data_IF_211286736923
#
_entry.id   IF_211286736923
#
_cell.length_a   1.000
_cell.length_b   1.000
_cell.length_c   1.000
_cell.angle_alpha   90.00
_cell.angle_beta   90.00
_cell.angle_gamma   90.00
#
_symmetry.space_group_name_H-M   'P 1'
#
loop_
_entity.id
_entity.type
_entity.pdbx_description
1 polymer ?
#
# COMPACT_ATOMS: atom_id res chain seq x y z
N UNK A 1 -6.51 -13.78 28.89
CA UNK A 1 -5.14 -12.93 28.52
C UNK A 1 -4.41 -13.27 27.93
N UNK A 2 -5.06 -12.02 26.39
CA UNK A 2 -4.78 -12.29 24.81
C UNK A 2 -3.02 -11.81 24.57
N UNK A 3 -2.86 -12.82 24.33
CA UNK A 3 -1.13 -13.02 23.33
C UNK A 3 -1.47 -12.14 22.73
N UNK A 4 -0.31 -10.96 22.90
CA UNK A 4 -0.18 -10.15 22.04
C UNK A 4 1.02 -11.09 20.78
N UNK A 5 1.08 -11.36 19.45
CA UNK A 5 1.61 -12.04 18.99
C UNK A 5 2.59 -10.54 18.33
N UNK A 6 3.81 -9.91 18.78
CA UNK A 6 5.03 -9.40 18.21
C UNK A 6 5.53 -10.13 17.22
N UNK A 7 4.64 -10.27 15.75
CA UNK A 7 5.64 -10.73 14.66
C UNK A 7 6.68 -9.99 14.62
N UNK A 8 8.21 -10.04 15.25
CA UNK A 8 9.02 -9.70 14.80
C UNK A 8 9.95 -9.96 14.34
N UNK A 9 9.83 -9.27 12.96
CA UNK A 9 10.76 -9.01 11.57
C UNK A 9 10.06 -9.03 10.73
N UNK A 10 9.13 -7.81 10.44
CA UNK A 10 8.56 -6.91 9.12
C UNK A 10 9.64 -6.63 8.00
N UNK A 11 10.86 -6.38 8.50
CA UNK A 11 11.65 -5.68 8.14
C UNK A 11 13.56 -6.01 8.34
N UNK A 12 14.16 -6.89 7.41
CA UNK A 12 15.67 -7.16 7.50
C UNK A 12 16.70 -5.98 7.78
N UNK A 13 16.20 -5.15 8.72
CA UNK A 13 17.68 -3.95 8.91
C UNK A 13 17.81 -3.84 10.50
N UNK A 14 18.93 -3.52 10.74
CA UNK A 14 19.37 -3.08 12.32
C UNK A 14 18.86 -1.74 12.31
N UNK A 15 18.39 -1.02 11.64
CA UNK A 15 17.92 0.38 11.91
C UNK A 15 16.74 0.21 13.12
N UNK A 16 16.52 1.18 13.98
CA UNK A 16 15.53 1.13 14.85
C UNK A 16 14.73 2.01 14.40
N UNK A 17 13.02 1.39 14.67
CA UNK A 17 12.10 2.18 14.01
C UNK A 17 11.48 3.47 14.37
N UNK A 18 11.35 4.47 13.83
CA UNK A 18 10.85 5.75 13.95
C UNK A 18 9.62 5.37 15.10
N UNK A 19 9.93 6.74 15.91
CA UNK A 19 9.02 6.68 17.05
C UNK A 19 7.37 6.82 16.40
N UNK A 20 6.25 6.32 16.57
CA UNK A 20 4.82 6.91 15.86
C UNK A 20 4.43 8.28 17.03
N UNK A 21 4.94 7.94 17.47
CA UNK A 21 4.96 9.77 18.78
C UNK A 21 6.13 9.84 19.13
N UNK A 22 6.11 11.60 19.38
CA UNK A 22 7.70 11.75 20.01
C UNK A 22 6.92 12.54 20.81
N UNK A 23 7.27 12.17 22.32
CA UNK A 23 7.10 13.40 23.21
C UNK A 23 7.95 14.67 23.57
N UNK A 24 7.47 15.83 23.33
CA UNK A 24 7.78 16.90 22.62
C UNK A 24 9.01 17.53 23.92
N UNK A 25 8.47 17.04 24.79
CA UNK A 25 9.57 17.44 25.81
C UNK A 25 11.04 17.03 25.81
N UNK A 26 11.42 15.78 25.52
CA UNK A 26 12.66 15.10 24.63
C UNK A 26 13.70 16.41 23.86
N UNK A 27 12.57 17.46 23.13
CA UNK A 27 13.08 17.94 22.17
C UNK A 27 13.36 19.22 22.35
N UNK A 28 12.98 19.89 23.59
CA UNK A 28 13.28 21.42 23.90
C UNK A 28 14.47 21.23 24.99
N UNK A 29 14.99 20.39 25.81
CA UNK A 29 15.87 20.05 26.55
C UNK A 29 17.26 19.84 25.82
N UNK A 30 17.10 19.46 24.44
CA UNK A 30 18.27 18.75 23.63
C UNK A 30 19.14 20.04 23.15
N UNK A 31 20.35 20.28 23.19
CA UNK A 31 21.27 21.08 22.53
C UNK A 31 20.75 20.57 20.30
N UNK A 32 20.78 19.47 20.36
CA UNK A 32 21.11 18.76 18.96
C UNK A 32 19.58 17.95 19.19
N UNK A 33 18.93 17.93 18.41
CA UNK A 33 17.06 16.98 17.69
C UNK A 33 17.94 15.95 16.76
N UNK A 34 18.13 15.14 16.76
CA UNK A 34 18.41 14.18 16.16
C UNK A 34 17.05 13.72 14.93
N UNK A 35 15.84 13.68 15.70
CA UNK A 35 14.83 13.47 14.96
C UNK A 35 14.07 15.01 14.14
N UNK A 36 14.32 16.05 13.27
CA UNK A 36 14.26 17.21 12.51
C UNK A 36 12.22 16.60 12.43
N UNK A 37 11.84 17.79 12.96
CA UNK A 37 9.94 17.22 12.65
C UNK A 37 9.75 19.19 12.04
N UNK A 38 8.64 19.34 11.76
CA UNK A 38 7.65 20.74 11.14
C UNK A 38 6.45 20.03 11.86
N UNK A 39 6.25 20.81 12.83
CA UNK A 39 4.05 20.54 13.00
C UNK A 39 3.00 20.58 11.51
N UNK A 40 2.20 20.51 11.21
CA UNK A 40 1.64 20.55 10.19
C UNK A 40 0.07 21.49 10.54
N UNK A 41 0.04 21.25 12.22
CA UNK A 41 -1.21 21.94 12.98
C UNK A 41 -1.80 20.39 12.94
N UNK A 42 -3.43 21.25 13.63
CA UNK A 42 -4.52 20.41 14.53
C UNK A 42 -4.91 19.59 12.74
N UNK A 43 -5.91 18.99 12.49
CA UNK A 43 -6.66 18.06 11.28
C UNK A 43 -6.34 18.08 9.82
N UNK A 44 -4.82 18.29 10.02
CA UNK A 44 -4.05 18.05 8.34
C UNK A 44 -4.20 16.96 8.49
N UNK A 45 -3.67 15.84 8.88
CA UNK A 45 -3.24 14.53 8.92
C UNK A 45 -4.02 13.72 10.22
N UNK A 46 -4.63 12.64 10.07
CA UNK A 46 -5.34 11.80 10.79
C UNK A 46 -5.10 10.58 10.68
N UNK A 47 -4.66 9.39 11.44
CA UNK A 47 -4.00 8.21 11.56
C UNK A 47 -5.32 6.77 12.27
N UNK A 48 -4.98 6.01 11.76
CA UNK A 48 -5.76 4.74 12.48
C UNK A 48 -6.97 4.77 10.81
N UNK A 49 -7.42 3.61 10.89
CA UNK A 49 -8.54 2.99 9.80
C UNK A 49 -9.75 3.58 9.87
N UNK A 50 -10.21 4.02 11.16
CA UNK A 50 -11.72 4.69 11.76
C UNK A 50 -12.22 6.19 10.86
N UNK A 51 -10.79 6.94 10.90
CA UNK A 51 -11.01 7.93 10.01
C UNK A 51 -10.79 7.86 8.23
N UNK A 52 -10.16 7.04 7.80
CA UNK A 52 -9.44 6.75 6.62
C UNK A 52 -11.35 6.09 6.24
N UNK A 53 -12.13 5.26 6.77
CA UNK A 53 -13.12 4.27 6.04
C UNK A 53 -13.63 5.73 6.18
N UNK A 54 -14.41 6.71 7.03
CA UNK A 54 -15.66 7.48 7.05
C UNK A 54 -15.29 8.38 5.92
N UNK A 55 -13.77 9.13 5.68
CA UNK A 55 -13.72 9.03 4.11
C UNK A 55 -13.88 8.60 2.91
N UNK A 56 -13.64 7.37 2.89
CA UNK A 56 -13.76 6.47 1.84
C UNK A 56 -15.25 6.11 1.23
N UNK A 57 -15.80 5.92 2.64
CA UNK A 57 -17.49 6.06 2.40
C UNK A 57 -18.25 7.22 1.33
N UNK A 58 -17.62 8.42 1.72
CA UNK A 58 -17.92 9.29 1.56
C UNK A 58 -16.90 9.78 -0.55
N UNK A 59 -16.29 8.94 -0.34
CA UNK A 59 -15.88 8.96 -1.67
C UNK A 59 -16.44 7.79 -3.15
N UNK A 60 -17.09 7.10 -2.45
CA UNK A 60 -17.97 5.56 -2.91
C UNK A 60 -16.79 4.52 -3.79
N UNK A 61 -15.83 5.38 -4.12
CA UNK A 61 -15.08 4.78 -5.33
C UNK A 61 -13.65 5.23 -5.05
N UNK A 62 -12.46 4.35 -4.50
CA UNK A 62 -10.88 4.32 -4.07
C UNK A 62 -10.33 3.61 -4.76
N UNK A 63 -9.21 4.11 -5.28
CA UNK A 63 -8.03 3.55 -5.72
C UNK A 63 -6.83 3.53 -4.72
N UNK A 64 -6.57 2.78 -4.30
CA UNK A 64 -5.45 2.45 -2.90
C UNK A 64 -4.32 1.81 -3.94
N UNK A 65 -3.54 2.36 -4.12
CA UNK A 65 -2.06 1.88 -4.88
C UNK A 65 -0.94 2.37 -3.65
N UNK A 66 -0.17 1.82 -4.04
CA UNK A 66 1.87 1.60 -2.84
C UNK A 66 2.90 0.95 -3.36
N UNK A 67 3.76 1.24 -2.83
CA UNK A 67 4.93 0.62 -3.40
C UNK A 67 5.14 -0.72 -2.85
N UNK A 68 6.34 -1.22 -3.29
CA UNK A 68 7.00 -2.75 -2.62
C UNK A 68 7.15 -2.62 -1.26
N UNK A 69 6.39 -3.50 -0.46
CA UNK A 69 6.75 -2.97 1.08
C UNK A 69 5.31 -2.53 1.56
N UNK A 70 4.52 -2.20 0.87
CA UNK A 70 3.41 -2.22 1.55
C UNK A 70 2.67 -3.15 1.50
N UNK A 71 1.77 -3.76 3.01
CA UNK A 71 1.26 -4.93 3.06
C UNK A 71 -0.33 -4.53 2.80
N UNK A 72 -0.68 -4.71 1.75
CA UNK A 72 -1.63 -4.33 1.44
C UNK A 72 -2.98 -5.63 1.81
N UNK A 73 -2.48 -6.90 1.72
CA UNK A 73 -4.06 -7.53 2.84
C UNK A 73 -4.20 -7.08 4.47
N UNK A 74 -3.15 -6.53 4.98
CA UNK A 74 -3.46 -5.84 6.42
C UNK A 74 -4.40 -4.84 6.05
N UNK A 75 -4.01 -3.90 5.42
CA UNK A 75 -4.64 -2.59 4.76
C UNK A 75 -6.24 -3.30 4.62
N UNK A 76 -6.43 -4.12 3.21
CA UNK A 76 -7.71 -4.46 3.39
C UNK A 76 -8.30 -5.16 4.04
N UNK A 77 -7.69 -5.87 5.25
CA UNK A 77 -8.25 -6.39 6.13
C UNK A 77 -8.71 -5.49 6.61
N UNK A 78 -8.13 -4.17 7.47
CA UNK A 78 -8.46 -3.51 8.47
C UNK A 78 -9.41 -2.88 7.92
N UNK A 79 -9.59 -2.39 6.93
CA UNK A 79 -10.21 -1.53 5.84
C UNK A 79 -11.99 -1.91 5.99
N UNK A 80 -11.84 -3.73 5.63
CA UNK A 80 -12.80 -3.94 6.09
C UNK A 80 -13.94 -4.19 7.17
N UNK A 81 -12.62 -4.72 8.06
CA UNK A 81 -13.32 -4.52 9.29
C UNK A 81 -13.96 -3.78 9.79
N UNK A 82 -13.67 -2.45 9.71
CA UNK A 82 -14.16 -0.74 10.00
C UNK A 82 -15.27 -0.52 8.58
N UNK A 83 -15.30 -1.10 7.55
CA UNK A 83 -16.33 -0.81 6.69
C UNK A 83 -18.09 -1.71 7.32
N UNK A 84 -17.56 -2.75 7.55
CA UNK A 84 -18.82 -4.26 7.96
C UNK A 84 -19.54 -3.45 9.58
N UNK A 85 -18.57 -2.55 10.33
CA UNK A 85 -18.67 -2.23 11.54
C UNK A 85 -20.01 -1.32 11.05
N UNK A 86 -19.73 -0.17 10.35
CA UNK A 86 -20.33 0.64 9.55
C UNK A 86 -21.53 0.17 8.92
N UNK A 87 -21.69 -1.52 8.40
CA UNK A 87 -22.94 -1.92 7.97
C UNK A 87 -22.40 -1.59 6.83
N UNK A 88 -21.49 -1.35 5.88
CA UNK A 88 -21.10 -0.56 4.66
C UNK A 88 -20.88 -2.03 3.62
N UNK A 89 -21.11 -2.54 2.69
CA UNK A 89 -20.79 -3.05 1.76
C UNK A 89 -19.73 -3.08 0.86
N UNK A 90 -18.55 -3.90 0.42
CA UNK A 90 -17.25 -3.39 -0.26
C UNK A 90 -17.67 -4.53 -1.60
N UNK A 91 -17.14 -4.02 -2.49
CA UNK A 91 -16.31 -4.37 -3.60
C UNK A 91 -15.15 -4.03 -3.66
N UNK A 92 -14.04 -5.03 -3.77
CA UNK A 92 -12.65 -5.60 -4.05
C UNK A 92 -12.20 -5.60 -5.17
N UNK A 93 -11.81 -4.35 -5.67
CA UNK A 93 -11.31 -5.03 -7.42
C UNK A 93 -9.17 -5.16 -6.98
N UNK A 94 -8.87 -6.41 -7.25
CA UNK A 94 -7.34 -6.54 -6.85
C UNK A 94 -6.84 -6.24 -8.43
N UNK A 95 -5.68 -5.53 -8.51
CA UNK A 95 -5.04 -5.04 -9.74
C UNK A 95 -4.12 -6.61 -10.29
N UNK A 96 -3.59 -7.27 -9.01
CA UNK A 96 -3.10 -8.40 -8.59
C UNK A 96 -3.85 -9.37 -9.65
N UNK A 97 -5.28 -9.99 -9.72
CA UNK A 97 -6.15 -10.46 -10.50
C UNK A 97 -5.69 -10.22 -11.85
N UNK A 98 -5.82 -9.10 -12.65
CA UNK A 98 -5.31 -9.02 -14.21
C UNK A 98 -4.20 -8.99 -14.46
N UNK A 99 -3.04 -9.23 -13.34
CA UNK A 99 -1.79 -9.33 -14.05
C UNK A 99 -1.72 -10.81 -14.39
N UNK A 100 -0.61 -10.71 -15.78
CA UNK A 100 0.06 -11.36 -16.42
C UNK A 100 0.33 -12.49 -15.43
N UNK A 101 0.57 -13.92 -15.97
CA UNK A 101 1.60 -14.86 -15.25
C UNK A 101 3.13 -14.86 -14.85
N UNK A 102 3.71 -15.25 -14.15
CA UNK A 102 5.11 -14.95 -13.96
C UNK A 102 5.65 -15.41 -15.45
N UNK A 103 5.51 -16.60 -15.65
CA UNK A 103 5.68 -17.56 -17.04
C UNK A 103 5.39 -16.46 -18.18
N UNK A 104 3.98 -15.90 -18.52
CA UNK A 104 4.17 -14.52 -19.34
C UNK A 104 5.08 -13.46 -19.50
N UNK A 105 5.53 -12.62 -18.02
CA UNK A 105 6.13 -11.86 -17.57
C UNK A 105 7.52 -12.06 -18.31
N UNK A 106 7.97 -13.12 -17.74
CA UNK A 106 9.34 -13.61 -17.31
C UNK A 106 9.54 -14.14 -19.32
N UNK A 107 8.65 -14.41 -20.75
CA UNK A 107 8.48 -14.84 -22.15
C UNK A 107 8.49 -13.07 -22.18
N UNK A 108 7.95 -11.98 -21.81
CA UNK A 108 7.42 -10.92 -22.26
C UNK A 108 8.56 -10.16 -22.12
N UNK A 109 9.56 -10.07 -20.82
CA UNK A 109 10.88 -9.24 -20.68
C UNK A 109 11.93 -10.10 -20.85
N UNK A 110 11.70 -11.31 -21.24
CA UNK A 110 13.30 -12.19 -21.90
C UNK A 110 13.91 -11.33 -22.76
N UNK A 111 13.10 -10.82 -23.60
CA UNK A 111 14.37 -10.30 -25.15
C UNK A 111 15.07 -9.04 -25.00
N UNK A 112 14.82 -8.41 -22.92
CA UNK A 112 15.40 -6.88 -22.91
C UNK A 112 16.36 -7.14 -21.78
N UNK A 113 16.58 -8.29 -21.64
CA UNK A 113 16.92 -8.67 -19.92
C UNK A 113 18.89 -8.98 -20.54
N UNK A 114 18.92 -9.29 -21.97
CA UNK A 114 20.07 -10.10 -21.97
C UNK A 114 20.28 -11.51 -21.89
N UNK A 115 21.80 -11.82 -22.10
CA UNK A 115 21.99 -13.31 -22.54
C UNK A 115 22.34 -13.19 -20.75
N UNK A 116 22.69 -14.60 -20.53
CA UNK A 116 22.82 -15.03 -18.95
C UNK A 116 24.40 -14.45 -18.82
N UNK A 117 25.43 -14.54 -19.30
CA UNK A 117 26.45 -14.12 -19.25
C UNK A 117 26.61 -12.91 -19.63
N UNK A 118 25.45 -11.89 -19.95
CA UNK A 118 25.73 -10.60 -20.34
C UNK A 118 25.61 -9.37 -19.14
N UNK A 119 26.10 -8.68 -18.67
CA UNK A 119 25.66 -7.53 -17.86
C UNK A 119 25.04 -6.55 -17.67
N UNK A 120 24.61 -6.45 -19.01
CA UNK A 120 23.60 -5.74 -19.48
C UNK A 120 22.24 -6.36 -20.49
N UNK A 121 21.13 -5.56 -20.34
CA UNK A 121 20.14 -5.72 -21.21
C UNK A 121 19.83 -4.53 -21.90
N UNK A 122 18.78 -4.23 -22.79
CA UNK A 122 18.30 -3.25 -23.23
C UNK A 122 16.96 -2.41 -22.93
N UNK A 123 16.96 -1.31 -23.19
CA UNK A 123 15.98 -0.08 -22.11
C UNK A 123 14.43 -0.85 -22.73
N UNK A 124 13.47 -1.20 -22.23
CA UNK A 124 12.20 -1.96 -22.76
C UNK A 124 11.10 -0.89 -23.02
N UNK A 125 10.53 -0.98 -24.66
CA UNK A 125 9.45 -0.46 -25.06
C UNK A 125 7.81 -0.93 -24.60
N UNK A 126 7.76 -2.06 -23.95
CA UNK A 126 6.63 -2.41 -22.72
C UNK A 126 6.43 -0.82 -22.02
N UNK A 127 5.15 -0.79 -21.57
CA UNK A 127 3.95 0.23 -21.36
C UNK A 127 3.90 -0.77 -19.96
N UNK A 128 3.48 -0.23 -19.23
CA UNK A 128 2.60 -0.79 -17.71
C UNK A 128 1.42 -1.73 -18.35
N UNK A 129 0.21 -1.48 -19.32
CA UNK A 129 -0.84 -1.89 -19.98
C UNK A 129 -0.26 -3.38 -20.23
N UNK A 130 1.00 -3.22 -20.65
CA UNK A 130 1.29 -4.60 -21.33
C UNK A 130 1.64 -5.96 -20.13
N UNK A 131 1.53 -5.48 -19.14
CA UNK A 131 2.03 -6.69 -17.70
C UNK A 131 0.64 -6.76 -17.13
N UNK A 132 -0.73 -6.62 -17.78
CA UNK A 132 -1.85 -6.70 -18.13
C UNK A 132 -2.30 -7.68 -18.42
N UNK A 133 -3.43 -8.38 -18.20
CA UNK A 133 -4.46 -9.42 -19.22
C UNK A 133 -5.37 -8.20 -19.09
N UNK A 134 -6.44 -8.64 -20.14
CA UNK A 134 -7.25 -7.49 -20.39
C UNK A 134 -8.56 -7.33 -19.70
N UNK A 135 -9.68 -6.31 -19.70
CA UNK A 135 -10.37 -6.16 -18.35
C UNK A 135 -10.20 -5.04 -17.19
N UNK A 136 -8.83 -5.15 -17.18
CA UNK A 136 -8.80 -4.28 -16.14
C UNK A 136 -8.72 -2.57 -16.46
N UNK A 137 -8.79 -1.94 -17.42
CA UNK A 137 -8.96 -1.10 -18.16
C UNK A 137 -10.59 -0.52 -18.39
N UNK A 138 -11.73 -1.78 -18.06
CA UNK A 138 -13.07 -1.90 -18.48
C UNK A 138 -13.64 -1.85 -16.88
N UNK A 139 -12.68 -1.85 -16.19
CA UNK A 139 -13.23 -2.26 -14.75
C UNK A 139 -14.03 -0.39 -14.16
N UNK A 140 -15.58 -0.76 -13.75
CA UNK A 140 -16.58 -0.07 -13.11
C UNK A 140 -16.75 -0.29 -12.45
N UNK A 141 -17.40 1.01 -12.02
CA UNK A 141 -17.85 0.74 -10.42
C UNK A 141 -19.36 -0.47 -10.00
N UNK A 142 -19.40 -0.94 -9.41
CA UNK A 142 -20.70 -2.28 -9.22
C UNK A 142 -21.57 -1.13 -8.43
N UNK A 143 -22.82 -1.21 -8.84
CA UNK A 143 -23.19 -0.53 -8.10
C UNK A 143 -24.34 -0.89 -6.90
N UNK A 144 -23.82 -2.51 -6.89
CA UNK A 144 -24.39 -3.32 -5.89
C UNK A 144 -24.00 -3.29 -4.73
N UNK A 145 -22.59 -2.54 -4.68
CA UNK A 145 -21.70 -2.24 -3.50
C UNK A 145 -21.94 -0.94 -3.15
N UNK A 146 -21.96 -0.83 -2.08
CA UNK A 146 -21.83 0.66 -1.33
C UNK A 146 -20.53 2.00 -1.84
N UNK A 147 -19.35 1.15 -1.52
CA UNK A 147 -17.96 1.00 -1.65
C UNK A 147 -17.41 0.42 -2.80
N UNK A 148 -16.71 0.99 -3.65
CA UNK A 148 -15.17 0.20 -4.33
C UNK A 148 -13.69 0.55 -4.31
#
# INVERSE_FOLDING_TARGET
MTQQIIESSWRESSQPLLPAHLSIEASEEANYNHIPLHTLGKGKVFSGYDKLVDWIIEQKTVVIDGYTGVFFDRIQHQLNLKLAERGVTVNWILSADYLKSEEDIDSLTSPYLGTKESVWGKKTDLKLNDFFNEGIADVERDSTYEVN
#
